data_IF_370611336798
#
_entry.id   IF_370611336798
#
_cell.length_a   1.000
_cell.length_b   1.000
_cell.length_c   1.000
_cell.angle_alpha   90.00
_cell.angle_beta   90.00
_cell.angle_gamma   90.00
#
_symmetry.space_group_name_H-M   'P 1'
#
loop_
_entity.id
_entity.type
_entity.pdbx_description
1 polymer ?
#
# COMPACT_ATOMS: atom_id res chain seq x y z
N UNK A 1 31.87 42.19 3.16
CA UNK A 1 31.76 41.25 2.06
C UNK A 1 31.63 40.27 2.64
N UNK A 2 30.83 39.12 2.75
CA UNK A 2 29.68 37.86 3.07
C UNK A 2 28.74 37.54 2.52
N UNK A 3 28.88 36.42 1.90
CA UNK A 3 27.80 35.75 0.71
C UNK A 3 26.66 35.05 1.71
N UNK A 4 25.82 35.08 0.81
CA UNK A 4 24.65 34.05 1.11
C UNK A 4 24.47 33.00 1.87
N UNK A 5 24.17 32.47 2.97
CA UNK A 5 24.19 31.25 2.89
C UNK A 5 22.01 30.69 2.67
N UNK A 6 22.19 30.37 1.95
CA UNK A 6 20.78 29.54 1.70
C UNK A 6 20.32 29.01 2.79
N UNK A 7 18.83 29.36 3.41
CA UNK A 7 18.40 28.46 4.91
C UNK A 7 18.37 27.74 4.79
N UNK A 8 18.62 26.36 5.31
CA UNK A 8 18.01 24.81 5.48
C UNK A 8 17.21 24.77 5.62
N UNK A 9 16.17 24.61 4.34
CA UNK A 9 14.62 23.91 4.47
C UNK A 9 14.79 23.24 5.89
N UNK A 10 13.27 23.96 6.13
CA UNK A 10 12.91 23.39 7.91
C UNK A 10 12.31 21.60 7.84
N UNK A 11 12.87 20.60 7.75
CA UNK A 11 12.46 19.57 8.42
C UNK A 11 11.10 19.72 9.02
N UNK A 12 9.96 19.49 8.15
CA UNK A 12 8.74 19.60 9.02
C UNK A 12 8.27 18.70 9.63
N UNK A 13 9.03 18.85 10.96
CA UNK A 13 8.56 17.46 11.70
C UNK A 13 6.85 17.84 12.16
N UNK A 14 6.00 16.47 11.47
CA UNK A 14 4.81 15.99 11.57
C UNK A 14 4.43 16.04 12.57
N UNK A 15 3.76 16.97 12.86
CA UNK A 15 2.55 17.11 14.92
C UNK A 15 1.89 16.50 14.35
N UNK A 16 1.67 15.49 15.59
CA UNK A 16 0.27 14.70 15.60
C UNK A 16 -0.60 14.70 16.16
N UNK A 17 -1.21 16.12 15.11
CA UNK A 17 -2.90 16.63 15.43
C UNK A 17 -3.60 17.25 14.42
N UNK A 18 -3.52 16.90 13.01
CA UNK A 18 -3.94 17.71 11.91
C UNK A 18 -5.27 16.37 11.55
N UNK A 19 -6.33 16.76 11.90
CA UNK A 19 -7.40 15.47 11.98
C UNK A 19 -8.68 16.16 10.54
N UNK A 20 -7.73 15.92 9.75
CA UNK A 20 -8.12 16.32 8.20
C UNK A 20 -7.72 15.25 6.77
N UNK A 21 -8.64 14.01 6.39
CA UNK A 21 -8.44 13.32 5.87
C UNK A 21 -7.48 13.54 4.82
N UNK A 22 -6.33 13.09 4.58
CA UNK A 22 -5.38 13.29 3.29
C UNK A 22 -6.15 13.02 1.97
N UNK A 23 -5.80 13.78 1.17
CA UNK A 23 -6.78 13.21 -0.24
C UNK A 23 -5.69 12.23 -0.69
N UNK A 24 -7.08 11.34 -0.87
CA UNK A 24 -6.94 9.58 -1.36
C UNK A 24 -6.00 9.89 -2.48
N UNK A 25 -5.49 10.56 -2.97
CA UNK A 25 -4.89 10.42 -4.62
C UNK A 25 -3.38 11.04 -3.89
N UNK A 26 -2.98 11.27 -2.68
CA UNK A 26 -1.57 11.67 -2.12
C UNK A 26 -0.75 10.54 -1.10
N UNK A 27 0.52 10.55 -1.27
CA UNK A 27 1.10 9.62 -0.66
C UNK A 27 0.59 9.32 0.72
N UNK A 28 0.06 10.50 1.17
CA UNK A 28 -0.55 10.81 2.91
C UNK A 28 -1.11 10.04 2.93
N UNK A 29 -2.61 10.39 2.18
CA UNK A 29 -3.96 10.11 1.83
C UNK A 29 -3.31 8.00 1.15
N UNK A 30 -2.84 7.44 0.74
CA UNK A 30 -2.54 6.21 0.69
C UNK A 30 -2.22 5.39 1.61
N UNK A 31 -1.32 5.63 2.45
CA UNK A 31 -0.72 5.44 3.46
C UNK A 31 -1.56 5.32 4.70
N UNK A 32 -2.73 6.19 4.85
CA UNK A 32 -3.93 6.13 5.80
C UNK A 32 -4.93 5.71 5.17
N UNK A 33 -5.25 5.25 4.08
CA UNK A 33 -6.18 4.04 3.57
C UNK A 33 -5.68 3.28 3.72
N UNK A 34 -4.40 2.65 3.99
CA UNK A 34 -3.46 1.47 4.11
C UNK A 34 -3.69 1.15 5.04
N UNK A 35 -3.58 1.67 6.35
CA UNK A 35 -3.62 1.96 8.13
C UNK A 35 -5.40 1.12 8.06
N UNK A 36 -6.17 2.12 7.34
CA UNK A 36 -7.60 1.82 7.44
C UNK A 36 -8.54 0.46 7.18
N UNK A 37 -7.48 -0.04 6.37
CA UNK A 37 -7.99 -1.26 5.52
C UNK A 37 -6.94 -2.39 6.48
N UNK A 38 -5.79 -2.34 7.21
CA UNK A 38 -5.22 -3.10 7.45
C UNK A 38 -5.89 -3.71 9.52
N UNK A 39 -6.35 -2.15 9.25
CA UNK A 39 -7.53 -2.09 10.98
C UNK A 39 -8.31 -3.73 10.82
N UNK A 40 -8.86 -3.03 9.78
CA UNK A 40 -10.42 -3.55 9.59
C UNK A 40 -9.97 -5.48 9.40
N UNK A 41 -8.68 -5.46 8.83
CA UNK A 41 -8.30 -6.99 7.96
C UNK A 41 -8.29 -7.52 9.57
N UNK A 42 -7.38 -6.87 10.60
CA UNK A 42 -6.41 -7.26 12.03
C UNK A 42 -7.93 -7.07 13.03
N UNK A 43 -8.83 -6.78 12.59
CA UNK A 43 -10.25 -6.65 13.77
C UNK A 43 -10.77 -7.94 14.02
N UNK A 44 -10.34 -8.41 15.64
CA UNK A 44 -10.76 -9.62 16.17
C UNK A 44 -11.99 -9.60 15.88
N UNK A 45 -12.97 -9.06 15.92
CA UNK A 45 -14.39 -9.49 16.39
C UNK A 45 -15.11 -9.50 14.90
N UNK A 46 -14.32 -9.63 13.51
CA UNK A 46 -14.79 -10.13 12.18
C UNK A 46 -13.35 -11.29 12.03
N UNK A 47 -13.88 -12.28 11.39
CA UNK A 47 -13.41 -13.32 10.82
C UNK A 47 -12.27 -13.08 9.84
N UNK A 48 -11.37 -11.91 10.26
CA UNK A 48 -10.35 -10.97 9.37
C UNK A 48 -9.54 -12.28 8.56
N UNK A 49 -8.37 -11.43 8.10
CA UNK A 49 -8.01 -12.26 7.30
C UNK A 49 -6.69 -13.07 8.57
N UNK A 50 -6.44 -14.45 8.07
CA UNK A 50 -5.68 -15.12 8.93
C UNK A 50 -4.00 -14.88 9.23
N UNK A 51 -3.64 -14.82 10.77
CA UNK A 51 -2.10 -14.43 10.80
C UNK A 51 -1.17 -15.18 9.44
N UNK A 52 -1.39 -16.09 9.72
CA UNK A 52 -0.68 -17.07 9.04
C UNK A 52 -0.04 -16.20 7.53
N UNK A 53 -0.94 -15.64 6.85
CA UNK A 53 -1.17 -15.17 5.43
C UNK A 53 -0.01 -13.81 5.84
N UNK A 54 0.43 -13.26 6.57
CA UNK A 54 0.75 -12.29 6.84
C UNK A 54 2.37 -13.02 7.47
N UNK A 55 2.57 -13.94 7.71
CA UNK A 55 3.88 -14.69 8.06
C UNK A 55 4.38 -15.61 6.80
N UNK A 56 3.32 -16.00 5.77
CA UNK A 56 3.87 -16.70 4.51
C UNK A 56 4.05 -15.85 3.74
N UNK A 57 3.96 -14.14 3.13
CA UNK A 57 3.60 -13.61 2.19
C UNK A 57 4.99 -13.21 2.65
N UNK A 58 5.62 -12.92 1.05
CA UNK A 58 6.50 -11.60 0.40
C UNK A 58 5.93 -10.36 0.70
N UNK A 59 5.03 -10.06 0.36
CA UNK A 59 5.07 -8.23 0.44
C UNK A 59 3.05 -8.82 0.36
N UNK A 60 2.86 -7.23 0.57
CA UNK A 60 1.38 -6.98 0.80
C UNK A 60 0.95 -5.58 0.25
N UNK A 61 0.11 -5.53 -0.51
CA UNK A 61 -0.72 -4.64 -1.66
C UNK A 61 -2.03 -4.40 -0.92
N UNK A 62 -1.89 -2.61 -0.79
CA UNK A 62 -3.20 -2.16 -0.36
C UNK A 62 -3.22 -0.81 -1.33
N UNK A 63 -4.27 -1.43 -2.21
CA UNK A 63 -5.11 -0.50 -3.09
C UNK A 63 -6.54 -0.38 -3.12
N UNK A 64 -6.80 0.68 -3.23
CA UNK A 64 -8.44 1.58 -3.03
C UNK A 64 -8.43 2.16 -4.80
N UNK A 65 -9.60 1.22 -5.27
CA UNK A 65 -9.42 1.51 -6.84
C UNK A 65 -11.30 1.81 -6.97
N UNK A 66 -11.59 3.03 -7.99
CA UNK A 66 -12.71 3.43 -7.93
C UNK A 66 -13.49 2.89 -9.35
N UNK A 67 -14.16 2.05 -9.30
CA UNK A 67 -14.79 1.37 -10.78
C UNK A 67 -15.99 2.05 -10.72
N UNK A 68 -16.56 2.38 -12.16
CA UNK A 68 -17.21 3.01 -12.71
C UNK A 68 -17.70 2.33 -14.14
N UNK A 69 -19.04 2.38 -14.02
CA UNK A 69 -19.88 1.81 -15.35
C UNK A 69 -21.38 1.37 -15.49
N UNK A 70 -21.87 0.85 -16.75
CA UNK A 70 -23.01 -0.04 -17.16
C UNK A 70 -22.84 -0.76 -17.70
N UNK A 71 -22.28 -0.51 -19.40
CA UNK A 71 -22.13 -1.89 -20.24
C UNK A 71 -20.44 -2.24 -20.56
N UNK A 72 -20.19 -0.50 -20.63
CA UNK A 72 -18.92 -0.54 -20.30
C UNK A 72 -18.03 -0.50 -18.67
N UNK A 73 -17.06 -0.52 -18.30
CA UNK A 73 -16.85 -0.18 -17.14
C UNK A 73 -15.35 0.01 -17.42
N UNK A 74 -14.62 1.10 -16.72
CA UNK A 74 -13.26 1.52 -16.13
C UNK A 74 -13.25 0.96 -14.49
N UNK A 75 -11.91 1.00 -14.79
CA UNK A 75 -11.37 1.05 -12.92
C UNK A 75 -9.95 2.08 -13.00
N UNK A 76 -9.59 2.73 -12.02
CA UNK A 76 -8.77 3.65 -11.85
C UNK A 76 -8.73 3.33 -10.21
N UNK A 77 -7.00 2.93 -9.71
CA UNK A 77 -6.71 2.91 -8.23
C UNK A 77 -5.45 3.54 -7.93
N UNK A 78 -5.30 3.91 -6.63
CA UNK A 78 -4.17 3.88 -6.16
C UNK A 78 -3.84 3.82 -5.15
N UNK A 79 -2.43 2.92 -4.90
CA UNK A 79 -2.48 2.02 -3.39
C UNK A 79 -0.80 2.27 -3.41
N UNK A 80 -0.58 1.67 -2.13
CA UNK A 80 0.83 1.57 -1.82
C UNK A 80 1.02 -0.09 -1.64
N UNK A 81 2.57 -0.57 -2.06
CA UNK A 81 3.12 -1.78 -1.73
C UNK A 81 4.14 -1.76 -1.09
N UNK A 82 4.67 -2.80 -0.29
CA UNK A 82 5.62 -3.13 0.53
C UNK A 82 5.84 -4.41 0.04
N UNK A 83 7.19 -4.43 -0.03
CA UNK A 83 7.74 -6.39 0.40
C UNK A 83 8.47 -6.44 1.59
N UNK A 84 8.18 -7.78 1.84
CA UNK A 84 9.08 -8.35 3.16
C UNK A 84 10.52 -8.95 2.92
N UNK A 85 11.30 -8.40 3.68
CA UNK A 85 12.78 -8.90 3.85
C UNK A 85 12.77 -10.17 3.96
N UNK A 86 12.77 -11.26 3.43
CA UNK A 86 12.70 -12.38 3.79
C UNK A 86 13.96 -13.54 3.07
N UNK A 87 15.04 -12.91 4.01
CA UNK A 87 16.28 -13.16 3.04
C UNK A 87 16.39 -14.81 3.38
N UNK A 88 15.88 -15.71 2.51
CA UNK A 88 15.96 -16.80 2.40
C UNK A 88 17.31 -18.19 3.20
N UNK A 89 18.02 -17.48 3.07
CA UNK A 89 19.29 -17.82 3.47
C UNK A 89 20.68 -17.43 4.91
N UNK A 90 19.70 -16.32 5.33
CA UNK A 90 20.53 -16.01 6.94
C UNK A 90 19.49 -16.15 7.89
N UNK A 91 20.79 -17.09 8.42
CA UNK A 91 20.22 -17.63 9.70
C UNK A 91 20.48 -15.90 10.48
N UNK A 92 18.66 -15.61 10.99
CA UNK A 92 18.36 -14.77 12.06
C UNK A 92 18.70 -14.77 13.34
N UNK A 93 20.20 -14.21 13.09
CA UNK A 93 20.66 -14.59 14.81
C UNK A 93 19.08 -13.69 15.35
N UNK A 94 18.73 -14.42 16.37
CA UNK A 94 17.98 -13.77 17.61
C UNK A 94 17.53 -12.23 17.60
N UNK A 95 17.46 -11.34 17.05
CA UNK A 95 17.09 -9.96 17.08
C UNK A 95 16.65 -9.02 15.68
N UNK A 96 16.89 -9.59 14.98
CA UNK A 96 16.12 -8.70 13.53
C UNK A 96 15.20 -9.00 13.06
N UNK A 97 13.94 -8.32 13.20
CA UNK A 97 12.75 -8.12 13.18
C UNK A 97 12.68 -7.99 11.25
N UNK A 98 11.52 -9.20 11.41
CA UNK A 98 11.66 -9.13 9.58
C UNK A 98 11.21 -7.94 9.03
N UNK A 99 12.39 -7.07 8.66
CA UNK A 99 12.29 -6.18 7.78
C UNK A 99 11.29 -5.78 6.52
N UNK A 100 10.05 -4.83 6.80
CA UNK A 100 9.79 -4.67 5.63
C UNK A 100 10.11 -3.28 4.51
N UNK A 101 10.14 -3.32 3.58
CA UNK A 101 10.55 -2.51 2.77
C UNK A 101 9.79 -1.63 3.12
N UNK A 102 9.94 0.02 2.68
CA UNK A 102 9.12 1.48 2.80
C UNK A 102 8.24 1.11 1.66
N UNK A 103 7.07 1.90 2.56
CA UNK A 103 5.81 1.75 1.09
C UNK A 103 5.77 2.27 0.00
N UNK A 104 5.92 1.50 -1.38
CA UNK A 104 5.69 1.99 -2.85
C UNK A 104 5.20 2.60 -3.66
N UNK A 105 4.61 3.46 -4.13
CA UNK A 105 3.26 3.97 -4.29
C UNK A 105 3.02 3.12 -6.03
N UNK A 106 2.00 2.45 -5.71
CA UNK A 106 1.11 1.97 -6.66
C UNK A 106 0.09 2.55 -7.93
N UNK A 107 -0.03 2.81 -9.00
CA UNK A 107 -1.24 2.78 -9.54
C UNK A 107 -2.07 1.72 -10.65
N UNK A 108 -3.21 1.75 -10.12
CA UNK A 108 -3.65 0.44 -11.61
C UNK A 108 -4.59 0.90 -12.27
N UNK A 109 -4.83 1.21 -13.55
CA UNK A 109 -5.76 1.62 -14.16
C UNK A 109 -5.83 0.37 -15.43
N UNK A 110 -7.64 0.64 -15.66
CA UNK A 110 -8.16 -0.58 -16.43
C UNK A 110 -9.56 -0.21 -17.19
N UNK A 111 -9.73 -1.13 -18.18
CA UNK A 111 -11.47 -1.01 -18.70
C UNK A 111 -11.37 -2.39 -18.97
N UNK A 112 -13.12 -2.34 -18.85
CA UNK A 112 -13.66 -4.02 -18.66
C UNK A 112 -15.05 -3.84 -20.01
N UNK A 113 -15.77 -4.72 -19.40
CA UNK A 113 -16.96 -4.60 -19.80
C UNK A 113 -17.77 -5.94 -18.90
N UNK A 114 -18.63 -5.68 -18.68
CA UNK A 114 -19.54 -6.48 -17.19
C UNK A 114 -21.00 -5.34 -17.03
N UNK A 115 -22.02 -6.39 -16.31
CA UNK A 115 -23.40 -5.43 -16.02
C UNK A 115 -22.56 -4.73 -14.85
N UNK A 116 -22.01 -3.91 -14.73
CA UNK A 116 -21.88 -2.71 -13.39
C UNK A 116 -22.43 -1.69 -13.66
N UNK A 117 -23.71 -1.25 -12.93
CA UNK A 117 -24.65 -0.09 -13.10
C UNK A 117 -24.02 0.94 -11.77
N UNK A 118 -23.96 1.71 -12.25
CA UNK A 118 -22.94 3.19 -11.17
C UNK A 118 -21.17 3.01 -11.07
N UNK A 119 -21.27 3.46 -9.80
CA UNK A 119 -19.59 4.10 -9.16
C UNK A 119 -19.92 3.11 -8.27
N UNK A 120 -18.45 2.16 -7.78
CA UNK A 120 -18.01 1.51 -6.68
C UNK A 120 -16.68 1.78 -6.16
N UNK A 121 -16.40 1.86 -4.78
CA UNK A 121 -15.27 2.65 -4.38
C UNK A 121 -14.92 1.21 -3.58
N UNK A 122 -13.57 0.18 -4.18
CA UNK A 122 -13.09 -1.19 -3.45
C UNK A 122 -12.07 -0.46 -2.44
N UNK A 123 -12.10 -1.59 -1.89
CA UNK A 123 -10.37 -1.33 -0.56
C UNK A 123 -10.33 -2.52 -1.12
N UNK A 124 -8.91 -3.26 -1.28
CA UNK A 124 -8.43 -4.52 -1.94
C UNK A 124 -6.88 -4.65 -1.08
N UNK A 125 -6.97 -6.21 -0.43
CA UNK A 125 -5.71 -6.50 0.03
C UNK A 125 -5.06 -7.39 -0.64
N UNK A 126 -4.36 -7.31 -1.23
CA UNK A 126 -3.31 -8.42 -1.79
C UNK A 126 -2.18 -9.09 -1.47
N UNK A 127 -1.96 -10.60 -0.87
CA UNK A 127 -0.86 -10.96 -0.50
C UNK A 127 -0.24 -11.94 -1.70
N UNK A 128 1.60 -11.01 -1.66
CA UNK A 128 2.25 -11.78 -2.35
C UNK A 128 2.83 -13.00 -1.66
N UNK A 129 2.96 -14.03 -2.54
CA UNK A 129 3.03 -15.49 -1.75
C UNK A 129 4.54 -15.99 -2.49
N UNK A 130 4.86 -15.28 -3.67
CA UNK A 130 5.90 -15.88 -4.46
C UNK A 130 6.64 -14.62 -5.27
N UNK A 131 8.34 -14.98 -5.15
CA UNK A 131 8.99 -14.00 -5.30
C UNK A 131 8.98 -13.75 -6.48
N UNK A 132 8.83 -14.79 -7.37
CA UNK A 132 8.57 -14.24 -9.36
C UNK A 132 7.38 -13.09 -8.92
N UNK A 133 6.54 -13.37 -8.30
CA UNK A 133 5.33 -12.54 -8.32
C UNK A 133 5.52 -10.71 -7.76
N UNK A 134 6.52 -11.02 -7.01
CA UNK A 134 7.65 -9.79 -5.92
C UNK A 134 8.33 -9.15 -7.69
N UNK A 135 9.32 -9.88 -8.55
CA UNK A 135 9.85 -9.28 -9.24
C UNK A 135 8.94 -8.94 -11.02
N UNK A 136 7.92 -9.26 -10.48
CA UNK A 136 7.75 -8.72 -11.85
C UNK A 136 6.60 -7.43 -11.56
N UNK A 137 6.43 -6.80 -9.77
CA UNK A 137 6.74 -5.86 -9.68
C UNK A 137 7.91 -4.30 -9.41
N UNK A 138 8.55 -5.34 -9.36
CA UNK A 138 10.05 -4.25 -9.63
C UNK A 138 10.37 -4.01 -11.09
N UNK A 139 10.11 -4.96 -12.08
CA UNK A 139 9.91 -4.21 -13.37
C UNK A 139 11.25 -5.38 -13.47
N UNK A 140 11.80 -6.37 -13.13
CA UNK A 140 12.65 -7.28 -13.57
C UNK A 140 11.56 -8.82 -14.45
N UNK A 141 10.63 -8.08 -15.16
CA UNK A 141 10.06 -9.65 -16.29
C UNK A 141 11.40 -10.08 -17.35
#
# INVERSE_FOLDING_TARGET
>A
RRVAGSGRNEEKTMSPTDSKRPPRTTMAGMIWNANHVLDRALDPLTNGVPRDLFKSCQGIVLISIVEAGFIFSGNVGTGVIMARKNEAGIEVEDDEEDQWSPPSAIGLAGIGFGALVGAEVKDIMIFIMDDATMDAFTGEA
#
